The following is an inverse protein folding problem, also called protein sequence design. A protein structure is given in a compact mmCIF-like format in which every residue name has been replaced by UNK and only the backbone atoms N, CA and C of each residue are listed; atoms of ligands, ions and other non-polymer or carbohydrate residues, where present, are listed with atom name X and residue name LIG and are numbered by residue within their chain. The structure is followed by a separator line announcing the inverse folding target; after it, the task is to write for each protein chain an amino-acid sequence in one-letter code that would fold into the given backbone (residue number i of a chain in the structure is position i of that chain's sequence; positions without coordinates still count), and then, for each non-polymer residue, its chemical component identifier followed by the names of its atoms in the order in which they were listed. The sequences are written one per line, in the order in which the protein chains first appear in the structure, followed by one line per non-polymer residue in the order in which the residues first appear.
data_IF_620696253534
#
_entry.id   IF_620696253534
#
_cell.length_a   1.000
_cell.length_b   1.000
_cell.length_c   1.000
_cell.angle_alpha   90.00
_cell.angle_beta   90.00
_cell.angle_gamma   90.00
#
_symmetry.space_group_name_H-M   'P 1'
#
loop_
_entity.id
_entity.type
_entity.pdbx_description
1 polymer ?
#
# COMPACT_ATOMS: atom_id res chain seq x y z
N UNK A 1 -23.46 5.55 -41.17
CA UNK A 1 -21.78 6.50 -40.63
C UNK A 1 -21.96 6.23 -38.93
N UNK A 2 -22.78 6.53 -38.53
CA UNK A 2 -22.60 6.71 -36.92
C UNK A 2 -22.19 5.03 -35.94
N UNK A 3 -22.77 4.00 -36.84
CA UNK A 3 -22.65 2.92 -35.71
C UNK A 3 -21.41 2.62 -35.96
N UNK A 4 -20.65 2.23 -36.65
CA UNK A 4 -19.27 2.10 -37.22
C UNK A 4 -18.46 3.15 -36.57
N UNK A 5 -18.37 4.14 -36.08
CA UNK A 5 -17.75 5.23 -35.33
C UNK A 5 -17.66 4.21 -33.90
N UNK A 6 -19.23 4.57 -33.20
CA UNK A 6 -19.19 3.87 -31.92
C UNK A 6 -18.93 2.58 -31.47
N UNK A 7 -18.47 1.51 -32.62
CA UNK A 7 -18.25 0.27 -32.60
C UNK A 7 -16.36 0.41 -32.46
N UNK A 8 -15.98 1.35 -33.04
CA UNK A 8 -14.52 1.40 -32.92
C UNK A 8 -14.04 2.70 -31.91
N UNK A 9 -14.84 3.56 -30.93
CA UNK A 9 -14.59 3.79 -29.72
C UNK A 9 -14.82 2.54 -28.60
N UNK A 10 -15.96 1.77 -29.19
CA UNK A 10 -15.78 0.89 -28.14
C UNK A 10 -14.73 0.04 -28.05
N UNK A 11 -14.40 -0.48 -29.27
CA UNK A 11 -13.31 -1.02 -29.14
C UNK A 11 -11.58 -0.58 -28.41
N UNK A 12 -11.88 0.44 -28.69
CA UNK A 12 -10.26 1.27 -28.02
C UNK A 12 -10.53 1.18 -26.92
N UNK A 13 -11.95 1.77 -26.52
CA UNK A 13 -11.57 1.86 -24.97
C UNK A 13 -11.91 0.41 -24.29
N UNK A 14 -12.16 -0.63 -24.99
CA UNK A 14 -11.83 -1.85 -24.26
C UNK A 14 -10.19 -2.20 -24.11
N UNK A 15 -9.69 -1.77 -25.66
CA UNK A 15 -8.02 -2.08 -25.65
C UNK A 15 -7.48 -1.46 -24.47
N UNK A 16 -7.89 -0.36 -24.17
CA UNK A 16 -7.37 0.52 -23.21
C UNK A 16 -7.28 -0.19 -21.83
N UNK A 17 -8.66 -0.69 -21.77
CA UNK A 17 -8.68 -1.24 -19.98
C UNK A 17 -8.28 -2.88 -20.35
N UNK A 18 -8.21 -3.05 -21.15
CA UNK A 18 -7.31 -4.66 -21.39
C UNK A 18 -5.53 -4.47 -21.12
N UNK A 19 -4.76 -3.44 -22.15
CA UNK A 19 -3.96 -2.38 -21.70
C UNK A 19 -3.58 -2.20 -20.03
N UNK A 20 -4.28 -1.67 -19.21
CA UNK A 20 -3.93 -1.24 -18.11
C UNK A 20 -4.27 -2.67 -17.12
N UNK A 21 -4.87 -3.14 -17.41
CA UNK A 21 -4.86 -4.87 -17.05
C UNK A 21 -3.28 -5.69 -17.24
N UNK A 22 -3.22 -5.86 -18.12
CA UNK A 22 -1.92 -6.20 -18.68
C UNK A 22 -0.52 -5.86 -18.20
N UNK A 23 -0.41 -4.43 -18.08
CA UNK A 23 0.41 -4.09 -17.14
C UNK A 23 0.23 -3.73 -15.62
N UNK A 24 -0.68 -3.93 -14.84
CA UNK A 24 -1.39 -4.64 -13.52
C UNK A 24 -0.71 -6.36 -13.66
N UNK A 25 -1.18 -7.08 -14.37
CA UNK A 25 -0.70 -8.82 -14.54
C UNK A 25 1.01 -8.58 -14.45
N UNK A 26 1.66 -7.62 -15.05
CA UNK A 26 3.19 -7.83 -15.32
C UNK A 26 3.73 -7.49 -13.94
N UNK A 27 3.15 -6.24 -13.20
CA UNK A 27 3.56 -5.72 -12.10
C UNK A 27 3.49 -7.18 -11.08
N UNK A 28 2.11 -7.43 -11.07
CA UNK A 28 2.30 -8.38 -10.14
C UNK A 28 3.11 -9.94 -10.16
N UNK A 29 3.47 -10.21 -11.54
CA UNK A 29 4.19 -11.16 -11.78
C UNK A 29 6.02 -10.60 -11.79
N UNK A 30 6.38 -9.57 -12.01
CA UNK A 30 7.66 -9.67 -11.55
C UNK A 30 8.11 -9.27 -10.21
N UNK A 31 6.89 -8.56 -9.34
CA UNK A 31 6.73 -9.11 -7.94
C UNK A 31 6.58 -9.63 -6.98
N UNK A 32 5.76 -11.10 -7.72
CA UNK A 32 6.25 -12.44 -7.28
C UNK A 32 7.16 -13.22 -8.05
N UNK A 33 8.01 -12.55 -8.59
CA UNK A 33 9.34 -13.42 -8.87
C UNK A 33 10.39 -13.18 -8.25
N UNK A 34 10.93 -11.78 -7.61
CA UNK A 34 11.66 -11.20 -6.90
C UNK A 34 10.98 -11.82 -5.54
N UNK A 35 9.91 -11.59 -5.26
CA UNK A 35 9.64 -12.38 -3.68
C UNK A 35 9.62 -13.59 -3.55
N UNK A 36 9.57 -14.97 -4.70
CA UNK A 36 10.02 -15.98 -4.82
C UNK A 36 11.54 -16.55 -4.09
N UNK A 37 12.26 -15.68 -5.46
CA UNK A 37 13.61 -15.47 -5.48
C UNK A 37 14.43 -15.04 -4.05
N UNK A 38 13.62 -14.42 -3.27
CA UNK A 38 14.44 -13.49 -2.27
C UNK A 38 13.31 -13.39 -1.02
N UNK A 39 12.91 -14.48 -1.08
CA UNK A 39 11.59 -14.40 0.12
C UNK A 39 12.47 -13.68 1.52
N UNK A 40 13.65 -14.03 2.11
CA UNK A 40 14.35 -14.06 2.93
C UNK A 40 14.73 -12.89 3.70
N UNK A 41 15.34 -12.83 2.20
CA UNK A 41 15.95 -11.22 1.84
C UNK A 41 15.41 -9.77 1.92
N UNK A 42 14.26 -10.24 1.52
CA UNK A 42 13.38 -9.24 0.74
C UNK A 42 11.78 -9.28 1.45
N UNK A 43 12.15 -10.37 2.50
CA UNK A 43 10.53 -10.02 3.38
C UNK A 43 9.28 -9.48 3.04
N UNK A 44 9.31 -8.10 3.36
CA UNK A 44 8.06 -7.08 3.04
C UNK A 44 7.62 -7.03 1.59
N UNK A 45 8.69 -7.01 0.56
CA UNK A 45 8.54 -7.32 -0.74
C UNK A 45 7.43 -8.80 -1.13
N UNK A 46 7.75 -9.69 -0.38
CA UNK A 46 7.32 -10.80 -0.32
C UNK A 46 5.99 -11.42 0.11
N UNK A 47 5.85 -10.68 1.34
CA UNK A 47 4.18 -10.15 2.12
C UNK A 47 3.51 -9.24 0.84
N UNK A 48 4.01 -8.24 0.18
CA UNK A 48 3.40 -8.05 -0.47
C UNK A 48 3.09 -8.45 -2.05
N UNK A 49 3.80 -9.12 -2.34
CA UNK A 49 3.45 -10.37 -3.52
C UNK A 49 2.46 -11.65 -3.17
N UNK A 50 2.69 -11.82 -2.08
CA UNK A 50 1.83 -13.29 -1.65
C UNK A 50 0.34 -13.04 -1.57
N UNK A 51 0.24 -11.54 -0.86
CA UNK A 51 -1.39 -10.86 -0.78
C UNK A 51 -1.28 -10.13 -1.80
N UNK A 52 -1.14 -9.84 -3.22
CA UNK A 52 -1.19 -8.91 -4.26
C UNK A 52 -1.70 -7.84 -4.42
N UNK A 53 -0.95 -7.46 -2.91
CA UNK A 53 -0.40 -5.90 -2.89
C UNK A 53 -0.13 -5.20 -3.89
N UNK A 54 -0.54 -4.68 -5.25
CA UNK A 54 -0.31 -3.52 -6.26
C UNK A 54 -0.91 -2.55 -6.04
N UNK A 55 -0.59 -1.83 -7.37
CA UNK A 55 -0.80 -0.44 -7.29
C UNK A 55 -1.54 0.42 -6.48
N UNK A 56 -2.43 1.50 -6.66
CA UNK A 56 -2.79 2.26 -5.22
C UNK A 56 -3.00 1.83 -3.91
N UNK A 57 -3.47 0.27 -4.00
CA UNK A 57 -3.54 -0.08 -2.74
C UNK A 57 -1.99 -0.50 -1.83
N UNK A 58 -0.86 -1.01 -2.69
CA UNK A 58 0.38 -0.45 -2.43
C UNK A 58 1.27 0.58 -1.72
N UNK A 59 0.66 1.73 -2.77
CA UNK A 59 1.00 3.27 -2.20
C UNK A 59 0.65 3.29 -1.18
N UNK A 60 -1.07 3.22 -0.55
CA UNK A 60 -1.95 3.27 0.76
C UNK A 60 -1.09 2.47 1.33
N UNK A 61 -0.58 1.41 1.05
CA UNK A 61 -0.03 0.16 2.78
C UNK A 61 1.10 0.80 2.83
N UNK A 62 2.12 1.57 2.20
CA UNK A 62 3.50 2.09 2.13
C UNK A 62 2.96 3.60 3.12
N UNK A 63 1.96 4.58 2.47
CA UNK A 63 1.80 5.31 3.00
C UNK A 63 1.36 5.28 4.80
N UNK A 64 0.66 4.40 5.02
CA UNK A 64 -0.02 3.49 6.34
C UNK A 64 1.36 4.02 6.98
N UNK A 65 2.24 2.59 6.68
CA UNK A 65 3.31 2.12 7.68
C UNK A 65 4.48 3.66 7.51
N UNK A 66 4.59 4.32 6.61
CA UNK A 66 5.37 5.22 6.85
C UNK A 66 4.60 6.13 7.63
N UNK A 67 3.47 6.90 8.23
CA UNK A 67 2.68 7.66 8.97
C UNK A 67 2.96 6.89 9.84
N UNK A 68 2.29 6.04 10.31
CA UNK A 68 2.34 5.41 12.05
C UNK A 68 3.69 5.44 12.38
N UNK A 69 4.25 4.70 11.60
CA UNK A 69 5.99 5.19 12.16
C UNK A 69 6.82 6.24 12.37
N UNK A 70 6.53 7.30 11.76
CA UNK A 70 6.29 8.75 11.89
C UNK A 70 5.65 9.39 12.97
N UNK A 71 4.33 8.65 13.52
CA UNK A 71 3.15 9.73 14.32
C UNK A 71 4.04 8.78 16.05
N UNK A 72 4.69 7.51 15.33
CA UNK A 72 5.19 7.08 16.62
C UNK A 72 6.98 7.96 17.37
N UNK A 73 6.97 8.40 16.39
CA UNK A 73 8.61 9.00 16.35
C UNK A 73 7.89 10.60 17.01
N UNK A 74 6.83 10.83 16.90
CA UNK A 74 6.44 12.26 16.86
C UNK A 74 7.31 12.91 16.30
N UNK A 75 7.02 12.69 14.53
CA UNK A 75 7.67 13.09 13.44
C UNK A 75 6.69 12.95 12.17
N UNK A 76 5.67 12.84 12.42
CA UNK A 76 4.20 13.25 12.07
C UNK A 76 4.15 14.56 11.36
N UNK A 77 4.30 14.70 9.83
CA UNK A 77 3.81 15.53 9.28
C UNK A 77 2.09 15.63 8.52
N UNK A 78 1.76 16.35 8.33
CA UNK A 78 0.41 16.06 7.89
C UNK A 78 0.51 16.01 6.52
N UNK A 79 -0.22 14.81 6.15
CA UNK A 79 -0.31 14.45 4.72
C UNK A 79 -0.72 15.94 3.54
N UNK A 80 0.50 16.02 2.76
CA UNK A 80 0.36 17.32 2.09
C UNK A 80 -1.08 16.55 0.78
N UNK A 81 -1.81 17.44 0.93
CA UNK A 81 -3.20 17.23 0.41
C UNK A 81 -3.40 17.04 -1.01
N UNK A 82 -2.44 17.63 -1.87
CA UNK A 82 -2.59 17.90 -3.23
C UNK A 82 -2.88 16.44 -3.79
N UNK A 83 -1.71 15.40 -3.87
CA UNK A 83 -1.66 13.99 -4.07
C UNK A 83 -2.75 13.54 -3.63
N UNK A 84 -2.91 13.46 -2.20
CA UNK A 84 -3.34 12.35 -1.68
C UNK A 84 -4.50 12.56 -1.31
N UNK A 85 -5.77 13.39 -2.26
CA UNK A 85 -7.21 13.54 -1.86
C UNK A 85 -7.73 12.40 -2.42
N UNK A 86 -7.35 11.86 -3.91
CA UNK A 86 -8.01 10.16 -4.01
C UNK A 86 -7.66 9.39 -3.48
N UNK A 87 -6.42 9.44 -2.97
CA UNK A 87 -6.25 7.94 -2.07
C UNK A 87 -6.83 7.85 -1.02
N UNK A 88 -6.82 9.07 -0.03
CA UNK A 88 -7.33 9.01 1.26
C UNK A 88 -8.94 9.28 1.07
N UNK A 89 -9.75 8.95 -0.14
CA UNK A 89 -11.03 8.61 -0.07
C UNK A 89 -11.30 6.97 -0.53
N UNK A 90 -10.68 6.60 -1.14
CA UNK A 90 -10.39 5.04 -0.99
C UNK A 90 -9.71 4.76 0.24
N UNK A 91 -8.91 5.18 0.58
CA UNK A 91 -8.18 4.29 2.18
C UNK A 91 -7.86 5.72 3.19
N UNK A 92 -9.03 5.44 3.73
CA UNK A 92 -9.38 6.66 4.78
C UNK A 92 -8.69 6.70 6.35
N UNK A 93 -7.45 5.55 6.40
CA UNK A 93 -7.11 4.72 7.43
C UNK A 93 -5.82 5.95 6.97
N UNK A 94 -5.24 6.12 6.09
CA UNK A 94 -4.61 7.06 5.78
C UNK A 94 -4.59 9.09 6.77
N UNK A 95 -5.64 9.17 6.61
CA UNK A 95 -5.71 10.04 7.65
C UNK A 95 -5.69 10.26 9.34
N UNK A 96 -6.00 8.70 9.61
CA UNK A 96 -5.58 8.62 11.14
C UNK A 96 -3.72 7.88 11.27
N UNK A 97 -3.00 7.72 10.51
CA UNK A 97 -1.75 7.09 10.31
C UNK A 97 -0.85 8.41 10.76
N UNK A 98 -1.76 9.46 10.29
CA UNK A 98 -0.49 10.85 10.12
C UNK A 98 -1.51 11.76 11.30
N UNK A 99 -2.26 11.25 12.42
CA UNK A 99 -2.56 11.99 13.75
C UNK A 99 -1.78 12.36 14.48
N UNK A 100 -1.82 13.72 14.76
CA UNK A 100 -0.91 14.33 15.66
C UNK A 100 -0.60 13.38 17.10
N UNK A 101 -1.59 12.93 17.28
CA UNK A 101 -1.84 12.15 18.79
C UNK A 101 -0.45 10.98 18.61
N UNK A 102 0.01 10.80 19.94
CA UNK A 102 1.02 9.63 20.02
C UNK A 102 -0.13 8.27 19.51
N UNK A 103 0.76 7.53 19.20
CA UNK A 103 0.41 5.74 18.82
C UNK A 103 0.72 4.48 19.27
N UNK A 104 -0.09 3.46 19.68
CA UNK A 104 0.48 2.14 20.29
C UNK A 104 0.60 1.49 18.97
N UNK A 105 1.19 -0.42 19.30
CA UNK A 105 1.87 -0.86 18.51
C UNK A 105 -0.02 -1.71 17.91
N UNK A 106 -1.15 -1.47 18.87
CA UNK A 106 -2.15 -2.11 18.21
C UNK A 106 -3.16 -1.04 17.66
N UNK A 107 -3.23 0.03 17.48
CA UNK A 107 -3.88 1.03 16.77
C UNK A 107 -2.58 0.87 15.52
N UNK A 108 -1.71 0.87 15.86
CA UNK A 108 -1.04 1.53 14.46
C UNK A 108 -1.03 -0.26 13.42
N UNK A 109 -0.86 -1.75 13.73
CA UNK A 109 -1.44 -2.58 13.27
C UNK A 109 -2.94 -2.65 12.97
N UNK A 110 -4.06 -1.64 13.31
CA UNK A 110 -5.39 -1.41 13.41
C UNK A 110 -5.49 -0.65 11.96
N UNK A 111 -4.93 0.43 11.68
CA UNK A 111 -4.67 1.51 11.12
C UNK A 111 -4.12 0.68 9.32
N UNK A 112 -2.85 0.37 9.99
CA UNK A 112 -2.31 -0.50 8.78
C UNK A 112 -3.45 -1.60 7.71
N UNK A 113 -4.23 -2.39 8.60
CA UNK A 113 -5.01 -3.64 8.84
C UNK A 113 -6.29 -3.05 8.22
N UNK A 114 -6.72 -1.70 8.35
CA UNK A 114 -7.66 -1.19 7.49
C UNK A 114 -7.43 -1.09 6.21
N UNK A 115 -6.53 -0.41 5.81
CA UNK A 115 -5.58 -0.74 4.33
C UNK A 115 -5.87 -1.75 3.70
N UNK A 116 -5.55 -2.84 4.25
CA UNK A 116 -5.49 -4.19 3.98
C UNK A 116 -6.62 -5.10 4.12
N UNK A 117 -8.03 -4.36 4.59
CA UNK A 117 -9.12 -5.01 5.22
C UNK A 117 -8.70 -6.36 6.02
N UNK A 118 -7.58 -6.67 7.42
CA UNK A 118 -7.96 -7.37 7.75
C UNK A 118 -6.58 -7.14 9.23
N UNK A 119 -6.79 -7.11 10.52
CA UNK A 119 -5.62 -6.72 11.32
C UNK A 119 -4.89 -7.24 11.52
N UNK A 120 -5.37 -8.87 10.79
CA UNK A 120 -4.07 -9.87 11.34
C UNK A 120 -2.87 -9.26 9.55
N UNK A 121 -3.51 -9.18 8.51
CA UNK A 121 -2.69 -8.83 7.62
C UNK A 121 -1.91 -7.26 8.31
N UNK A 122 -2.12 -6.35 8.68
CA UNK A 122 -1.98 -5.09 9.25
C UNK A 122 -0.35 -5.52 10.38
N UNK A 123 -0.59 -6.35 10.72
CA UNK A 123 -0.01 -6.82 12.12
C UNK A 123 1.46 -7.59 10.77
N UNK A 124 1.11 -8.36 10.08
CA UNK A 124 1.98 -9.22 9.29
C UNK A 124 2.60 -8.44 8.60
N UNK A 125 1.78 -7.05 7.55
CA UNK A 125 3.36 -6.34 7.08
C UNK A 125 4.19 -5.21 7.61
N UNK A 126 3.50 -4.91 9.53
CA UNK A 126 4.10 -4.13 9.81
C UNK A 126 5.83 -5.09 10.32
N UNK A 127 5.11 -6.36 10.71
CA UNK A 127 6.30 -7.46 11.20
C UNK A 127 7.36 -7.70 9.97
N UNK A 128 6.81 -7.66 8.56
CA UNK A 128 7.83 -7.59 7.50
C UNK A 128 8.47 -6.92 6.85
N UNK A 129 7.95 -5.91 7.06
CA UNK A 129 8.32 -4.01 6.74
C UNK A 129 9.71 -3.92 8.14
N UNK A 130 9.42 -4.47 9.33
CA UNK A 130 10.58 -3.99 10.57
C UNK A 130 11.63 -5.14 10.14
N UNK A 131 11.45 -6.72 9.72
CA UNK A 131 11.93 -7.88 9.46
C UNK A 131 12.90 -7.48 8.27
N UNK A 132 12.44 -6.69 7.05
CA UNK A 132 13.47 -6.26 6.01
C UNK A 132 14.70 -5.17 6.41
N UNK A 133 14.44 -4.33 7.46
CA UNK A 133 14.93 -2.91 8.32
C UNK A 133 15.13 -2.07 7.32
N UNK A 134 13.63 -1.93 7.36
CA UNK A 134 12.77 -0.25 6.76
C UNK A 134 12.50 0.23 8.43
N UNK A 135 12.86 1.61 8.09
CA UNK A 135 12.09 2.49 9.32
C UNK A 135 12.24 1.68 10.98
N UNK A 136 13.73 1.62 10.76
CA UNK A 136 14.05 0.73 12.15
C UNK A 136 13.64 1.64 13.75
N UNK A 137 13.81 2.80 13.53
CA UNK A 137 13.56 3.89 14.13
C UNK A 137 11.92 4.16 14.73
N UNK A 138 11.58 3.88 14.03
CA UNK A 138 9.25 4.17 14.16
C UNK A 138 9.31 3.01 14.72
N UNK A 139 9.55 1.84 13.99
CA UNK A 139 9.03 0.38 14.42
C UNK A 139 9.83 -0.05 16.09
N UNK A 140 11.08 0.53 16.72
CA UNK A 140 11.51 0.56 18.06
C UNK A 140 10.28 1.30 18.44
N UNK A 141 10.15 2.96 17.93
CA UNK A 141 9.13 4.18 18.91
C UNK A 141 8.21 3.15 19.66
N UNK A 142 7.59 2.13 18.47
CA UNK A 142 6.08 1.96 18.47
C UNK A 142 6.27 0.27 19.32
N UNK A 143 7.44 -0.01 19.87
CA UNK A 143 7.39 -0.92 20.69
C UNK A 143 7.90 -1.10 22.47
N UNK A 144 7.66 0.43 22.14
CA UNK A 144 8.39 1.01 23.77
C UNK A 144 6.97 2.01 24.43
#
# INVERSE_FOLDING_TARGET
MSESSAELDELRRRVEEQSQRIEELQDALHTLSIAVQYRKEEPYLAFQAEHGITGRRRVALNGAINGVLARARRAARPLDLGASKALLEDYPALAKAYAPEPIDWDEAVRIVGEVLGSEHLGRQALEAHRARGLGLEGHRALSN
#
